data_IF_361325987319
#
_entry.id   IF_361325987319
#
_cell.length_a   1.000
_cell.length_b   1.000
_cell.length_c   1.000
_cell.angle_alpha   90.00
_cell.angle_beta   90.00
_cell.angle_gamma   90.00
#
_symmetry.space_group_name_H-M   'P 1'
#
loop_
_entity.id
_entity.type
_entity.pdbx_description
1 polymer ?
#
# COMPACT_ATOMS: atom_id res chain seq x y z
N UNK A 1 -1.93 13.07 -4.59
CA UNK A 1 -3.06 12.87 -3.89
C UNK A 1 -3.92 13.20 -2.56
N UNK A 2 -3.65 14.75 -2.79
CA UNK A 2 -2.95 15.38 -1.39
C UNK A 2 -4.79 16.02 -0.99
N UNK A 3 -5.33 15.14 -1.42
CA UNK A 3 -6.87 15.43 -0.88
C UNK A 3 -7.44 14.16 -0.31
N UNK A 4 -6.96 13.30 -0.16
CA UNK A 4 -7.09 12.00 0.76
C UNK A 4 -6.53 12.56 2.40
N UNK A 5 -7.55 11.96 3.53
CA UNK A 5 -7.03 12.32 4.72
C UNK A 5 -6.63 10.71 5.65
N UNK A 6 -5.22 11.28 6.02
CA UNK A 6 -4.55 9.94 6.24
C UNK A 6 -4.60 10.16 8.07
N UNK A 7 -5.03 9.03 8.88
CA UNK A 7 -5.24 9.07 9.88
C UNK A 7 -4.87 7.59 10.71
N UNK A 8 -4.59 7.62 12.10
CA UNK A 8 -5.08 5.89 12.59
C UNK A 8 -6.62 5.49 12.63
N UNK A 9 -6.45 4.19 12.22
CA UNK A 9 -7.50 3.85 12.76
C UNK A 9 -8.01 4.08 14.36
N UNK A 10 -9.48 4.73 14.51
CA UNK A 10 -9.61 4.55 15.83
C UNK A 10 -9.85 2.92 16.83
N UNK A 11 -9.86 2.51 17.69
CA UNK A 11 -10.47 1.23 18.66
C UNK A 11 -11.96 1.03 17.52
N UNK A 12 -12.83 1.77 18.00
CA UNK A 12 -13.82 1.30 17.34
C UNK A 12 -14.35 0.83 15.91
N UNK A 13 -13.29 1.39 15.12
CA UNK A 13 -12.94 1.12 13.57
C UNK A 13 -12.24 0.03 13.33
N UNK A 14 -11.35 -0.50 14.50
CA UNK A 14 -10.36 -2.17 14.59
C UNK A 14 -11.46 -2.66 14.96
N UNK A 15 -12.36 -2.48 15.78
CA UNK A 15 -13.27 -3.54 16.34
C UNK A 15 -14.85 -3.83 14.87
N UNK A 16 -14.84 -3.01 14.60
CA UNK A 16 -16.04 -3.01 13.40
C UNK A 16 -14.98 -4.08 12.25
N UNK A 17 -13.95 -3.77 11.98
CA UNK A 17 -13.28 -4.56 11.22
C UNK A 17 -13.24 -5.73 11.39
N UNK A 18 -12.72 -6.23 12.54
CA UNK A 18 -12.49 -7.54 13.14
C UNK A 18 -14.03 -8.40 13.54
N UNK A 19 -15.00 -7.67 13.32
CA UNK A 19 -16.55 -7.73 13.75
C UNK A 19 -17.38 -8.09 12.77
N UNK A 20 -16.84 -7.51 11.50
CA UNK A 20 -18.11 -7.33 9.89
C UNK A 20 -17.23 -8.83 9.06
N UNK A 21 -18.16 -9.47 8.78
CA UNK A 21 -17.87 -10.53 7.37
C UNK A 21 -17.61 -9.59 6.15
N UNK A 22 -16.44 -9.67 5.25
CA UNK A 22 -16.74 -9.09 4.07
C UNK A 22 -17.45 -9.68 3.15
N UNK A 23 -17.96 -9.25 2.27
CA UNK A 23 -18.44 -9.43 0.91
C UNK A 23 -18.04 -10.44 0.10
N UNK A 24 -16.31 -9.33 -0.35
CA UNK A 24 -15.82 -10.12 -1.36
C UNK A 24 -14.29 -10.39 -0.63
N UNK A 25 -13.33 -11.05 -0.57
CA UNK A 25 -11.94 -11.24 -0.34
C UNK A 25 -11.09 -11.33 -1.96
N UNK A 26 -10.44 -11.04 -1.95
CA UNK A 26 -9.56 -11.03 -3.33
C UNK A 26 -7.97 -10.64 -2.56
N UNK A 27 -7.20 -11.49 -3.65
CA UNK A 27 -5.49 -11.62 -3.44
C UNK A 27 -4.97 -11.52 -4.24
N UNK A 28 -3.61 -10.99 -4.00
CA UNK A 28 -3.04 -10.60 -4.93
C UNK A 28 -3.40 -10.07 -5.81
N UNK A 29 -4.04 -8.95 -6.25
CA UNK A 29 -4.50 -7.93 -7.11
C UNK A 29 -3.44 -7.40 -8.04
N UNK A 30 -2.03 -7.11 -7.49
CA UNK A 30 -1.23 -6.72 -8.28
C UNK A 30 -0.04 -7.77 -8.69
N UNK A 31 0.97 -7.52 -9.45
CA UNK A 31 2.06 -8.18 -9.51
C UNK A 31 2.94 -7.20 -8.72
N UNK A 32 4.25 -7.82 -8.44
CA UNK A 32 4.94 -7.36 -7.51
C UNK A 32 5.71 -6.17 -8.01
N UNK A 33 4.92 -5.33 -8.73
CA UNK A 33 5.43 -3.74 -9.07
C UNK A 33 5.32 -2.50 -8.14
N UNK A 34 6.24 -1.49 -8.10
CA UNK A 34 6.01 -0.42 -7.48
C UNK A 34 6.60 -0.82 -6.11
N UNK A 35 6.70 0.30 -5.71
CA UNK A 35 7.54 0.60 -3.93
C UNK A 35 6.61 1.69 -3.40
N UNK A 36 6.49 1.37 -1.89
CA UNK A 36 6.46 2.52 -1.27
C UNK A 36 7.08 3.70 -1.53
N UNK A 37 8.04 4.16 -1.74
CA UNK A 37 8.97 5.47 -1.12
C UNK A 37 8.36 5.97 -2.65
N UNK A 38 7.48 5.53 -3.68
CA UNK A 38 7.34 6.25 -5.02
C UNK A 38 6.65 7.48 -4.57
N UNK A 39 6.99 8.55 -4.67
CA UNK A 39 6.21 9.66 -4.24
C UNK A 39 4.88 9.89 -5.91
N UNK A 40 3.96 10.05 -4.60
CA UNK A 40 2.60 9.93 -5.51
C UNK A 40 2.04 11.46 -5.79
N UNK A 41 2.25 12.52 -6.63
CA UNK A 41 1.69 13.61 -7.00
C UNK A 41 0.34 13.69 -7.59
N UNK A 42 -0.24 12.69 -8.41
CA UNK A 42 -1.16 12.27 -8.78
C UNK A 42 -1.17 11.02 -9.55
N UNK A 43 -2.91 10.39 -9.66
CA UNK A 43 -2.65 8.94 -9.65
C UNK A 43 -2.09 8.71 -11.54
N UNK A 44 -2.54 9.23 -12.37
CA UNK A 44 -1.84 9.17 -13.46
C UNK A 44 -0.50 8.99 -14.37
N UNK A 45 0.84 9.88 -13.57
CA UNK A 45 1.68 9.99 -12.55
C UNK A 45 2.31 8.52 -11.95
N UNK A 46 1.90 8.36 -11.14
CA UNK A 46 1.41 6.77 -10.46
C UNK A 46 1.46 5.41 -11.04
N UNK A 47 0.46 5.69 -12.07
CA UNK A 47 0.10 4.95 -13.41
C UNK A 47 1.45 4.55 -14.13
N UNK A 48 1.91 5.57 -14.86
CA UNK A 48 2.80 5.52 -15.44
C UNK A 48 4.51 4.89 -14.94
N UNK A 49 4.12 5.15 -13.68
CA UNK A 49 5.55 4.28 -13.04
C UNK A 49 5.39 2.90 -12.87
N UNK A 50 4.30 2.45 -12.42
CA UNK A 50 4.11 1.13 -12.25
C UNK A 50 4.25 0.32 -13.54
N UNK A 51 3.80 1.39 -14.43
CA UNK A 51 4.19 0.47 -16.08
C UNK A 51 4.93 0.53 -16.21
N UNK A 52 6.21 1.08 -15.90
CA UNK A 52 7.71 1.31 -16.35
C UNK A 52 8.28 0.20 -15.43
N UNK A 53 7.60 0.13 -14.24
CA UNK A 53 8.14 -0.80 -12.99
C UNK A 53 8.48 -2.06 -13.75
N UNK A 54 7.01 -2.35 -14.21
CA UNK A 54 6.46 -3.65 -14.58
C UNK A 54 7.62 -4.54 -15.90
N UNK A 55 7.67 -3.04 -17.01
CA UNK A 55 8.57 -3.66 -18.11
C UNK A 55 9.88 -3.24 -17.87
N UNK A 56 10.38 -3.07 -16.77
CA UNK A 56 11.56 -3.04 -16.06
C UNK A 56 12.33 -4.65 -15.34
N UNK A 57 11.31 -4.98 -14.87
CA UNK A 57 10.91 -6.28 -14.38
C UNK A 57 11.28 -7.73 -15.63
N UNK A 58 10.23 -6.97 -16.68
CA UNK A 58 10.15 -8.23 -17.33
C UNK A 58 11.38 -8.35 -18.05
N UNK A 59 11.83 -6.97 -18.58
CA UNK A 59 13.17 -6.77 -18.91
C UNK A 59 14.77 -7.22 -18.25
N UNK A 60 14.13 -7.49 -17.40
CA UNK A 60 15.26 -8.10 -16.31
C UNK A 60 15.47 -9.59 -16.26
N UNK A 61 14.46 -10.24 -16.90
CA UNK A 61 14.15 -11.81 -17.54
C UNK A 61 13.32 -12.13 -15.48
N UNK A 62 12.61 -11.78 -15.19
CA UNK A 62 11.90 -12.11 -13.95
C UNK A 62 10.69 -13.33 -14.17
N UNK A 63 10.69 -14.20 -13.57
CA UNK A 63 10.15 -15.76 -13.92
C UNK A 63 8.44 -14.72 -14.26
N UNK A 64 8.18 -14.35 -13.28
CA UNK A 64 6.74 -13.94 -13.18
C UNK A 64 6.52 -12.91 -14.41
N UNK A 65 7.35 -12.54 -14.71
CA UNK A 65 7.25 -11.27 -15.94
C UNK A 65 7.17 -12.03 -17.21
N UNK A 66 7.70 -12.93 -17.31
CA UNK A 66 8.31 -13.72 -18.36
C UNK A 66 7.25 -14.63 -19.06
N UNK A 67 5.79 -15.09 -17.95
CA UNK A 67 4.72 -15.84 -18.70
C UNK A 67 4.61 -15.90 -20.19
N UNK A 68 4.53 -17.37 -20.63
CA UNK A 68 4.02 -16.95 -22.31
C UNK A 68 2.46 -16.54 -22.06
N UNK A 69 2.90 -15.87 -23.74
CA UNK A 69 1.65 -15.40 -23.86
C UNK A 69 0.95 -13.92 -23.33
N UNK A 70 2.04 -13.85 -22.35
CA UNK A 70 1.53 -12.29 -21.62
C UNK A 70 1.96 -11.60 -22.46
N UNK A 71 1.06 -10.10 -22.56
CA UNK A 71 1.24 -8.69 -23.56
C UNK A 71 1.52 -8.02 -22.04
N UNK A 72 2.20 -7.31 -22.74
CA UNK A 72 2.79 -5.72 -22.04
C UNK A 72 1.80 -5.16 -21.20
N UNK A 73 0.06 -5.48 -21.49
CA UNK A 73 -0.79 -4.95 -20.98
C UNK A 73 -1.29 -5.72 -19.87
N UNK A 74 -1.09 -6.85 -20.10
CA UNK A 74 -1.54 -8.11 -18.97
C UNK A 74 0.06 -8.11 -17.60
N UNK A 75 0.86 -6.74 -18.00
CA UNK A 75 1.37 -6.47 -16.93
C UNK A 75 1.20 -5.43 -15.59
N UNK A 76 -0.09 -4.72 -16.49
CA UNK A 76 -0.17 -3.22 -15.49
C UNK A 76 -1.44 -3.63 -16.04
N UNK A 77 -2.58 -4.39 -15.62
CA UNK A 77 -3.93 -4.87 -16.04
C UNK A 77 -4.32 -3.48 -14.66
N UNK A 78 -5.13 -2.68 -14.68
CA UNK A 78 -6.26 -1.61 -13.96
C UNK A 78 -7.46 -2.56 -13.75
N UNK A 79 -8.01 -2.53 -12.89
CA UNK A 79 -8.92 -3.20 -12.64
C UNK A 79 -9.78 -2.59 -11.81
N UNK A 80 -11.35 -2.33 -11.98
CA UNK A 80 -12.10 -1.83 -10.88
C UNK A 80 -12.18 -2.93 -9.96
N UNK A 81 -12.37 -2.28 -8.46
CA UNK A 81 -12.63 -3.56 -7.50
C UNK A 81 -13.98 -3.45 -6.91
N UNK A 82 -14.34 -1.91 -6.90
CA UNK A 82 -15.74 -1.25 -6.52
C UNK A 82 -16.28 -0.27 -7.05
N UNK A 83 -17.49 0.00 -8.02
CA UNK A 83 -18.09 0.46 -8.64
C UNK A 83 -18.52 1.70 -7.92
N UNK A 84 -18.37 2.76 -8.78
CA UNK A 84 -18.82 4.00 -7.96
C UNK A 84 -20.01 4.46 -7.12
N UNK A 85 -20.74 3.64 -7.66
CA UNK A 85 -22.41 3.29 -6.95
C UNK A 85 -22.44 2.86 -5.57
N UNK A 86 -21.32 2.25 -5.19
CA UNK A 86 -21.51 1.60 -3.57
C UNK A 86 -20.53 2.62 -2.67
N UNK A 87 -20.16 3.85 -3.24
CA UNK A 87 -19.50 4.80 -2.63
C UNK A 87 -19.10 4.47 -1.17
N UNK A 88 -17.84 3.56 -1.70
CA UNK A 88 -16.66 3.42 -0.90
C UNK A 88 -16.30 4.77 -0.37
N UNK A 89 -16.25 5.28 0.78
CA UNK A 89 -15.03 6.20 1.77
C UNK A 89 -14.01 5.80 2.24
N UNK A 90 -14.10 4.88 2.78
CA UNK A 90 -12.42 4.88 3.58
C UNK A 90 -12.36 3.29 3.23
N UNK A 91 -10.99 3.68 3.26
CA UNK A 91 -10.28 2.32 2.81
C UNK A 91 -8.87 2.36 3.99
N UNK A 92 -8.62 0.96 5.01
CA UNK A 92 -8.32 0.86 5.70
C UNK A 92 -7.00 0.02 5.60
N UNK A 93 -5.71 0.60 5.92
CA UNK A 93 -4.38 -0.30 5.13
C UNK A 93 -3.76 -0.75 6.48
N UNK A 94 -4.06 -1.95 6.70
CA UNK A 94 -3.30 -2.85 7.37
C UNK A 94 -1.76 -2.71 7.13
N UNK A 95 -0.49 -2.31 8.04
CA UNK A 95 0.39 -2.21 7.86
C UNK A 95 1.31 -3.01 9.42
N UNK A 96 1.56 -4.10 9.08
CA UNK A 96 3.22 -4.64 9.91
C UNK A 96 4.40 -4.62 9.84
N UNK A 97 4.51 -5.11 8.38
CA UNK A 97 5.74 -5.25 7.87
C UNK A 97 6.78 -3.95 8.45
N UNK A 98 7.83 -3.99 9.40
CA UNK A 98 9.41 -3.86 9.95
C UNK A 98 8.54 -2.72 11.07
N UNK A 99 7.54 -2.53 11.61
CA UNK A 99 7.44 -2.27 12.98
C UNK A 99 6.89 -3.34 13.78
N UNK A 100 7.21 -2.45 14.88
CA UNK A 100 7.67 -3.10 16.38
C UNK A 100 5.95 -2.92 16.96
N UNK A 101 5.05 -2.12 16.43
CA UNK A 101 3.83 -1.93 16.89
C UNK A 101 2.24 -1.79 15.47
N UNK A 102 2.05 -2.85 15.25
CA UNK A 102 0.81 -3.26 14.14
C UNK A 102 0.06 -1.60 14.14
N UNK A 103 0.07 -1.11 12.56
CA UNK A 103 -0.61 0.02 12.32
C UNK A 103 -1.91 -0.31 11.23
N UNK A 104 -3.17 0.46 11.75
CA UNK A 104 -4.26 0.33 10.71
C UNK A 104 -4.07 1.81 10.18
N UNK A 105 -3.68 2.57 9.01
CA UNK A 105 -4.41 3.42 8.66
C UNK A 105 -5.37 3.86 8.00
N UNK A 106 -6.45 4.55 8.40
CA UNK A 106 -7.60 5.12 7.91
C UNK A 106 -7.84 5.86 6.38
N UNK A 107 -7.78 5.85 5.33
CA UNK A 107 -7.57 6.83 4.29
C UNK A 107 -9.49 6.97 4.01
N UNK A 108 -9.67 8.26 4.01
CA UNK A 108 -11.10 8.86 3.68
C UNK A 108 -10.59 9.37 2.31
N UNK A 109 -11.27 8.84 1.23
CA UNK A 109 -11.87 9.09 -0.36
C UNK A 109 -12.18 10.29 -0.26
N UNK A 110 -11.71 11.42 -0.95
CA UNK A 110 -12.90 12.57 -1.54
C UNK A 110 -13.74 12.41 -2.24
N UNK A 111 -13.33 11.47 -3.51
CA UNK A 111 -14.81 11.37 -4.37
C UNK A 111 -15.19 9.58 -4.02
N UNK A 112 -16.07 9.40 -3.27
CA UNK A 112 -16.26 7.85 -3.12
C UNK A 112 -17.48 7.23 -3.55
N UNK A 113 -17.51 8.20 -4.97
CA UNK A 113 -18.94 7.79 -5.90
C UNK A 113 -17.95 7.52 -7.04
N UNK A 114 -16.55 7.93 -7.22
CA UNK A 114 -15.73 6.95 -8.50
C UNK A 114 -15.52 5.83 -8.12
N UNK A 115 -15.28 4.70 -8.95
CA UNK A 115 -15.01 3.48 -8.79
C UNK A 115 -13.62 3.48 -8.40
N UNK A 116 -13.15 2.53 -7.69
CA UNK A 116 -12.20 1.98 -6.57
C UNK A 116 -11.27 1.38 -7.60
N UNK A 117 -10.10 1.46 -8.44
CA UNK A 117 -8.83 1.01 -9.14
C UNK A 117 -8.24 -0.24 -7.98
N UNK A 118 -7.69 -0.95 -8.61
CA UNK A 118 -6.59 -1.86 -8.11
C UNK A 118 -5.06 -0.99 -7.64
N UNK A 119 -4.81 -0.10 -8.90
CA UNK A 119 -4.05 0.62 -9.00
C UNK A 119 -4.34 2.28 -8.05
N UNK A 120 -5.52 2.58 -7.69
CA UNK A 120 -5.68 3.69 -6.63
C UNK A 120 -5.35 3.12 -5.42
N UNK A 121 -5.95 1.80 -5.36
CA UNK A 121 -5.72 1.28 -4.22
C UNK A 121 -4.28 1.08 -3.29
N UNK A 122 -3.42 0.44 -4.17
CA UNK A 122 -1.72 0.57 -4.10
C UNK A 122 -1.19 1.97 -3.97
N UNK A 123 -1.68 2.90 -4.70
CA UNK A 123 -1.15 4.25 -4.43
C UNK A 123 -2.05 4.90 -2.99
N UNK A 124 -3.11 4.18 -2.73
CA UNK A 124 -3.73 4.99 -1.26
C UNK A 124 -2.39 4.24 -0.12
N UNK A 125 -2.16 2.92 -0.30
CA UNK A 125 -1.25 1.27 0.42
C UNK A 125 0.05 2.55 0.82
N UNK A 126 0.45 3.06 -0.38
CA UNK A 126 2.03 3.00 -0.76
C UNK A 126 2.35 4.76 -0.16
N UNK A 127 1.19 5.57 0.12
CA UNK A 127 0.82 6.81 1.12
C UNK A 127 0.61 6.32 1.78
N UNK A 128 -0.14 5.58 2.43
CA UNK A 128 -0.32 5.30 3.90
C UNK A 128 1.17 4.67 4.57
N UNK A 129 2.13 3.81 4.08
CA UNK A 129 3.40 3.87 4.33
C UNK A 129 4.41 4.86 4.39
N UNK A 130 4.07 6.01 3.85
CA UNK A 130 4.96 7.43 3.69
C UNK A 130 4.41 7.87 5.02
N UNK A 131 3.11 8.11 5.42
CA UNK A 131 2.41 8.50 5.98
C UNK A 131 3.09 8.35 7.52
N UNK A 132 3.16 6.63 7.60
CA UNK A 132 3.61 6.23 8.78
C UNK A 132 5.44 6.64 9.25
N UNK A 133 6.02 6.26 8.22
CA UNK A 133 7.55 7.27 8.31
C UNK A 133 7.21 8.39 8.26
N UNK A 134 6.86 9.26 7.58
CA UNK A 134 6.68 10.80 7.99
C UNK A 134 6.25 11.30 9.67
N UNK A 135 5.16 10.46 10.11
CA UNK A 135 4.66 11.06 11.82
C UNK A 135 5.72 10.00 12.29
N UNK A 136 6.33 9.05 12.53
CA UNK A 136 7.22 8.49 13.21
C UNK A 136 8.81 9.53 13.57
N UNK A 137 9.37 9.93 11.87
CA UNK A 137 10.10 10.87 12.32
C UNK A 137 10.14 11.91 12.63
N UNK A 138 8.62 12.84 12.18
CA UNK A 138 8.62 14.12 12.86
C UNK A 138 8.15 13.78 14.77
N UNK A 139 7.54 12.87 15.32
CA UNK A 139 7.94 12.09 16.68
C UNK A 139 8.90 12.38 17.33
N UNK A 140 9.76 11.67 16.73
CA UNK A 140 11.35 11.04 17.42
C UNK A 140 12.66 11.16 16.38
N UNK A 141 12.12 11.81 15.21
CA UNK A 141 12.97 11.34 14.33
C UNK A 141 13.88 10.56 13.72
N UNK A 142 15.20 10.71 12.83
CA UNK A 142 15.15 9.54 11.92
C UNK A 142 16.50 8.69 12.96
N UNK A 143 16.57 7.74 13.10
CA UNK A 143 17.11 7.10 14.44
C UNK A 143 18.42 6.18 13.57
N UNK A 144 18.82 6.76 12.17
CA UNK A 144 20.02 6.08 11.51
C UNK A 144 19.97 5.07 11.32
N UNK A 145 21.32 4.16 11.06
CA UNK A 145 21.25 2.92 11.00
C UNK A 145 21.75 2.01 11.81
N UNK A 146 22.00 0.82 11.75
CA UNK A 146 22.83 0.16 12.93
C UNK A 146 24.19 0.06 12.44
N UNK A 147 24.97 0.34 13.51
CA UNK A 147 26.77 0.69 12.96
C UNK A 147 27.54 -0.84 12.60
N UNK A 148 27.84 -0.86 10.78
CA UNK A 148 28.76 -1.11 10.12
C UNK A 148 27.52 -2.15 9.00
N UNK A 149 25.96 -2.03 9.31
CA UNK A 149 25.30 -2.26 8.26
C UNK A 149 24.14 -1.50 7.77
N UNK A 150 24.01 -1.74 6.37
CA UNK A 150 22.90 -0.53 5.88
C UNK A 150 21.31 -0.63 6.74
N UNK A 151 21.07 -1.80 7.35
CA UNK A 151 19.79 -1.64 8.10
C UNK A 151 19.37 -0.39 8.85
N UNK A 152 17.87 -0.04 8.91
CA UNK A 152 17.96 1.34 9.69
C UNK A 152 17.54 0.44 11.34
N UNK A 153 18.27 1.64 12.43
CA UNK A 153 17.78 1.50 13.71
C UNK A 153 16.62 1.40 14.08
N UNK A 154 15.79 0.70 14.93
CA UNK A 154 14.25 0.74 15.72
C UNK A 154 14.78 2.32 16.23
N UNK A 155 13.02 2.76 15.79
CA UNK A 155 13.01 3.99 16.37
C UNK A 155 12.43 3.88 17.69
N UNK A 156 11.97 4.91 18.41
CA UNK A 156 11.33 4.62 19.88
C UNK A 156 9.69 5.48 19.86
N UNK A 157 9.12 5.98 18.91
CA UNK A 157 7.81 6.40 18.35
C UNK A 157 7.01 5.50 18.64
N UNK A 158 5.73 5.95 17.87
CA UNK A 158 4.22 5.53 18.09
C UNK A 158 4.22 3.88 17.18
N UNK A 159 5.13 3.66 16.06
CA UNK A 159 5.06 2.71 15.44
C UNK A 159 6.70 1.82 15.51
N UNK A 160 7.61 2.19 15.92
CA UNK A 160 8.69 1.17 16.43
C UNK A 160 9.03 0.88 15.10
N UNK A 161 9.38 1.56 13.86
CA UNK A 161 9.57 1.25 12.92
C UNK A 161 11.06 0.77 12.93
N UNK A 162 11.85 -0.68 12.29
CA UNK A 162 13.02 -0.86 12.12
C UNK A 162 13.57 -1.77 10.93
N UNK A 163 14.86 -2.02 10.73
CA UNK A 163 15.40 -2.91 9.92
C UNK A 163 15.34 -2.32 8.72
N UNK A 164 14.55 -0.95 8.01
CA UNK A 164 14.54 -0.97 6.27
C UNK A 164 14.54 0.75 6.58
N UNK A 165 15.06 1.34 5.76
CA UNK A 165 14.46 2.72 5.52
C UNK A 165 13.00 2.48 4.49
N UNK A 166 12.05 3.59 4.23
CA UNK A 166 11.22 2.76 3.59
C UNK A 166 11.84 2.83 1.66
N UNK A 167 12.57 3.46 1.24
CA UNK A 167 13.62 3.55 -0.04
C UNK A 167 14.26 2.30 -0.59
N UNK A 168 14.14 1.45 0.79
CA UNK A 168 14.40 0.03 -0.05
C UNK A 168 13.23 -0.87 0.04
N UNK A 169 12.23 -0.67 0.30
CA UNK A 169 10.93 -1.49 0.35
C UNK A 169 9.90 -1.66 -0.97
N UNK A 170 10.26 -2.59 -1.20
CA UNK A 170 9.66 -2.92 -2.30
C UNK A 170 8.17 -4.08 -2.69
N UNK A 171 7.23 -3.63 -3.23
CA UNK A 171 6.10 -5.00 -3.12
C UNK A 171 6.26 -5.93 -3.36
N UNK A 172 6.10 -7.17 -2.69
CA UNK A 172 6.12 -8.52 -3.51
C UNK A 172 5.21 -9.08 -4.02
N UNK A 173 4.40 -8.74 -4.45
CA UNK A 173 2.55 -9.08 -5.42
C UNK A 173 2.20 -9.86 -4.39
N UNK A 174 2.29 -9.95 -3.22
CA UNK A 174 1.00 -10.12 -1.94
C UNK A 174 0.64 -10.00 -1.58
N UNK A 175 -1.43 -9.84 -1.84
CA UNK A 175 -1.72 -9.19 -0.78
C UNK A 175 -3.19 -9.44 -0.57
N UNK A 176 -3.36 -9.05 0.55
CA UNK A 176 -5.35 -9.41 0.97
C UNK A 176 -6.04 -8.29 0.74
N UNK A 177 -7.04 -8.15 -0.04
CA UNK A 177 -8.27 -7.14 -0.03
C UNK A 177 -9.50 -7.63 0.16
N UNK A 178 -10.03 -7.13 1.47
CA UNK A 178 -11.32 -7.41 1.84
C UNK A 178 -12.71 -6.62 1.85
N UNK A 179 -13.04 -6.73 0.84
CA UNK A 179 -14.55 -5.56 0.41
C UNK A 179 -15.65 -5.66 1.43
N UNK A 180 -15.86 -4.34 1.70
CA UNK A 180 -17.28 -4.65 3.11
C UNK A 180 -18.18 -3.52 2.30
N UNK A 181 -19.42 -3.71 2.85
CA UNK A 181 -20.43 -2.94 2.10
C UNK A 181 -20.15 -1.50 2.17
N UNK A 182 -19.43 -1.10 3.02
CA UNK A 182 -19.44 1.19 3.02
C UNK A 182 -17.79 1.52 3.93
N UNK A 183 -16.64 0.18 3.39
CA UNK A 183 -15.24 0.27 3.61
C UNK A 183 -14.50 -1.07 2.91
N UNK A 184 -13.64 -0.76 2.74
CA UNK A 184 -12.22 -1.94 2.06
C UNK A 184 -10.93 -1.77 3.29
N UNK A 185 -10.92 -2.95 3.62
CA UNK A 185 -9.30 -3.54 4.74
C UNK A 185 -8.48 -4.44 3.34
N UNK A 186 -7.20 -3.29 3.13
CA UNK A 186 -5.86 -3.83 2.10
C UNK A 186 -4.62 -4.29 3.19
N UNK A 187 -4.12 -4.98 2.59
CA UNK A 187 -3.26 -5.47 3.15
C UNK A 187 -2.28 -5.98 1.64
N UNK A 188 -0.72 -5.01 1.46
CA UNK A 188 0.08 -5.04 0.73
C UNK A 188 1.41 -5.69 1.13
N UNK A 189 2.19 -6.77 0.71
CA UNK A 189 3.35 -7.14 1.66
C UNK A 189 4.74 -6.68 0.78
N UNK A 190 5.45 -6.25 1.43
CA UNK A 190 6.89 -6.00 1.24
C UNK A 190 7.79 -6.34 1.44
N UNK A 191 8.75 -6.82 0.37
CA UNK A 191 10.25 -7.15 0.81
C UNK A 191 11.10 -5.81 0.79
N UNK A 192 12.31 -6.39 1.16
CA UNK A 192 13.78 -5.09 0.90
C UNK A 192 14.80 -6.16 -0.23
#
# INVERSE_FOLDING_TARGET
MDKYLFCDASIEELKLIKETKPLKKLENISKAIGAPAKAITSLEEYKVYLKEDALSKKSWGLSDFNEPNQTEDDLFKEEVLVEGSDNIKNVFCFIDAYLSNEATIKVTRPNPSQPLTNVELIAIYSRAFQFIYEEEEKEVGNPGHVQGMLNRNQSNGRYGIWGHDLSDLVYNGFSEVLIHKDFIVCDFHVDS
#
